data_IF_990495235485
#
_entry.id   IF_990495235485
#
_cell.length_a   1.000
_cell.length_b   1.000
_cell.length_c   1.000
_cell.angle_alpha   90.00
_cell.angle_beta   90.00
_cell.angle_gamma   90.00
#
_symmetry.space_group_name_H-M   'P 1'
#
loop_
_entity.id
_entity.type
_entity.pdbx_description
1 polymer ?
#
# COMPACT_ATOMS: atom_id res chain seq x y z
N UNK A 1 -7.39 -36.08 -49.03
CA UNK A 1 -8.24 -36.00 -47.52
C UNK A 1 -7.03 -36.18 -46.12
N UNK A 2 -6.63 -37.31 -46.35
CA UNK A 2 -6.03 -38.13 -45.18
C UNK A 2 -4.78 -37.50 -44.93
N UNK A 3 -4.08 -36.82 -45.32
CA UNK A 3 -2.63 -35.51 -44.90
C UNK A 3 -3.13 -34.97 -44.66
N UNK A 4 -4.30 -33.78 -44.66
CA UNK A 4 -4.78 -32.43 -43.96
C UNK A 4 -5.33 -32.97 -42.42
N UNK A 5 -6.21 -34.08 -42.66
CA UNK A 5 -6.16 -34.32 -41.41
C UNK A 5 -5.17 -34.94 -40.42
N UNK A 6 -4.01 -35.60 -40.63
CA UNK A 6 -3.13 -35.77 -39.69
C UNK A 6 -2.76 -34.60 -39.23
N UNK A 7 -2.43 -33.89 -40.38
CA UNK A 7 -1.61 -32.73 -40.06
C UNK A 7 -2.51 -31.36 -39.05
N UNK A 8 -4.08 -31.61 -39.17
CA UNK A 8 -4.64 -30.87 -37.96
C UNK A 8 -4.81 -31.51 -36.83
N UNK A 9 -4.58 -32.87 -36.94
CA UNK A 9 -4.18 -33.04 -35.22
C UNK A 9 -2.68 -32.87 -34.67
N UNK A 10 -2.01 -32.99 -35.46
CA UNK A 10 -0.21 -33.02 -35.00
C UNK A 10 -0.70 -31.47 -34.84
N UNK A 11 -0.92 -30.61 -35.66
CA UNK A 11 -0.79 -28.92 -35.10
C UNK A 11 -2.18 -28.69 -33.70
N UNK A 12 -3.26 -29.60 -33.84
CA UNK A 12 -3.65 -29.34 -32.39
C UNK A 12 -3.26 -29.77 -31.18
N UNK A 13 -1.99 -30.85 -31.19
CA UNK A 13 -0.69 -30.69 -30.13
C UNK A 13 -0.19 -30.11 -30.09
N UNK A 14 0.23 -29.62 -31.05
CA UNK A 14 1.54 -28.59 -30.99
C UNK A 14 0.90 -26.88 -30.23
N UNK A 15 -0.15 -26.93 -30.42
CA UNK A 15 -1.11 -25.58 -29.98
C UNK A 15 -1.34 -26.25 -28.41
N UNK A 16 -1.89 -27.27 -28.07
CA UNK A 16 -2.14 -27.49 -26.70
C UNK A 16 -0.32 -27.49 -25.60
N UNK A 17 0.37 -28.32 -26.56
CA UNK A 17 1.39 -28.00 -25.60
C UNK A 17 1.87 -26.73 -25.42
N UNK A 18 2.05 -25.50 -26.83
CA UNK A 18 2.31 -24.19 -26.61
C UNK A 18 1.37 -23.54 -25.32
N UNK A 19 0.19 -23.91 -25.49
CA UNK A 19 -0.69 -23.10 -24.54
C UNK A 19 0.05 -23.68 -23.03
N UNK A 20 0.20 -24.85 -22.94
CA UNK A 20 0.87 -24.96 -21.34
C UNK A 20 2.15 -24.69 -21.18
N UNK A 21 2.83 -23.87 -22.08
CA UNK A 21 4.18 -23.17 -21.90
C UNK A 21 3.15 -22.01 -21.58
N UNK A 22 2.35 -21.03 -22.69
CA UNK A 22 2.14 -20.11 -22.03
C UNK A 22 1.22 -19.57 -20.89
N UNK A 23 0.81 -20.91 -19.95
CA UNK A 23 -0.10 -20.45 -18.83
C UNK A 23 1.71 -20.70 -17.88
N UNK A 24 2.49 -21.29 -18.00
CA UNK A 24 3.55 -21.24 -17.54
C UNK A 24 4.57 -19.72 -17.43
N UNK A 25 3.80 -19.02 -18.31
CA UNK A 25 4.63 -17.74 -18.03
C UNK A 25 4.03 -16.39 -17.63
N UNK A 26 2.79 -16.90 -17.62
CA UNK A 26 1.13 -16.07 -17.37
C UNK A 26 1.51 -16.11 -16.00
N UNK A 27 1.90 -16.90 -15.19
CA UNK A 27 1.87 -17.49 -13.91
C UNK A 27 2.72 -15.99 -13.16
N UNK A 28 3.63 -15.79 -13.89
CA UNK A 28 3.96 -14.00 -13.20
C UNK A 28 2.96 -12.80 -13.25
N UNK A 29 2.17 -12.61 -14.06
CA UNK A 29 1.44 -11.88 -13.73
C UNK A 29 0.28 -12.54 -12.43
N UNK A 30 0.14 -13.65 -12.76
CA UNK A 30 -0.89 -14.47 -11.51
C UNK A 30 -0.35 -13.79 -9.98
N UNK A 31 1.58 -14.07 -9.84
CA UNK A 31 2.01 -13.51 -9.02
C UNK A 31 1.87 -12.37 -8.61
N UNK A 32 2.40 -11.40 -9.19
CA UNK A 32 1.76 -10.06 -9.61
C UNK A 32 0.64 -9.69 -8.43
N UNK A 33 -0.59 -9.74 -9.35
CA UNK A 33 -1.73 -9.50 -8.96
C UNK A 33 -2.24 -10.73 -7.44
N UNK A 34 -1.30 -11.20 -7.06
CA UNK A 34 -1.51 -11.69 -5.69
C UNK A 34 -0.75 -10.61 -4.73
N UNK A 35 0.23 -10.28 -5.15
CA UNK A 35 0.63 -8.80 -4.55
C UNK A 35 0.25 -7.29 -4.49
N UNK A 36 -0.64 -7.46 -5.18
CA UNK A 36 -1.52 -5.77 -5.21
C UNK A 36 -2.68 -6.17 -3.83
N UNK A 37 -3.17 -7.08 -3.45
CA UNK A 37 -3.78 -6.80 -2.02
C UNK A 37 -3.21 -6.68 -0.82
N UNK A 38 -1.59 -7.15 -0.99
CA UNK A 38 -0.69 -6.57 0.50
C UNK A 38 -0.45 -4.52 0.12
N UNK A 39 -0.17 -4.22 -0.97
CA UNK A 39 0.06 -3.22 -1.46
C UNK A 39 -1.08 -2.22 -1.13
N UNK A 40 -2.13 -2.39 -1.36
CA UNK A 40 -3.66 -1.98 -0.72
C UNK A 40 -3.57 -1.93 0.63
N UNK A 41 -3.25 -3.29 0.79
CA UNK A 41 -3.27 -3.03 2.68
C UNK A 41 -2.44 -2.24 3.70
N UNK A 42 -1.16 -1.65 2.49
CA UNK A 42 -0.17 -0.90 2.69
C UNK A 42 -0.51 0.28 2.91
N UNK A 43 -1.52 0.76 2.00
CA UNK A 43 -1.56 2.18 1.71
C UNK A 43 -3.07 2.19 3.07
N UNK A 44 -3.82 1.39 3.17
CA UNK A 44 -4.74 1.44 4.26
C UNK A 44 -4.41 1.56 5.64
N UNK A 45 -3.36 0.89 5.81
CA UNK A 45 -2.17 1.27 7.06
C UNK A 45 -1.70 2.48 6.98
N UNK A 46 -0.85 2.32 6.33
CA UNK A 46 -0.36 4.35 6.28
C UNK A 46 -1.60 5.12 6.63
N UNK A 47 -2.87 4.66 5.39
CA UNK A 47 -4.09 5.58 6.35
C UNK A 47 -4.41 6.34 7.45
N UNK A 48 -4.61 4.81 7.56
CA UNK A 48 -5.30 4.58 9.55
C UNK A 48 -4.43 5.46 10.04
N UNK A 49 -2.84 5.36 10.28
CA UNK A 49 -1.73 6.08 10.71
C UNK A 49 -2.09 7.32 10.42
N UNK A 50 -2.28 8.17 9.28
CA UNK A 50 -2.78 9.62 9.32
C UNK A 50 -3.71 10.02 10.03
N UNK A 51 -4.66 9.33 9.82
CA UNK A 51 -6.04 9.68 10.42
C UNK A 51 -5.69 9.36 12.04
N UNK A 52 -5.08 8.94 12.88
CA UNK A 52 -4.59 8.61 14.11
C UNK A 52 -3.87 10.24 14.51
N UNK A 53 -3.19 10.88 13.33
CA UNK A 53 -2.17 11.92 13.58
C UNK A 53 -3.00 13.02 13.53
N UNK A 54 -3.98 13.15 12.54
CA UNK A 54 -5.10 14.12 12.13
C UNK A 54 -6.20 14.39 14.10
N UNK A 55 -6.11 13.66 14.13
CA UNK A 55 -7.36 12.69 15.53
C UNK A 55 -6.60 13.96 16.65
N UNK A 56 -5.29 13.41 16.63
CA UNK A 56 -4.38 13.96 18.07
C UNK A 56 -4.17 15.50 18.33
N UNK A 57 -4.17 15.95 16.45
CA UNK A 57 -4.24 17.58 16.22
C UNK A 57 -5.48 18.17 16.50
N UNK A 58 -6.45 17.51 16.24
CA UNK A 58 -7.82 17.67 16.19
C UNK A 58 -7.96 17.91 17.93
N UNK A 59 -7.44 17.14 18.79
CA UNK A 59 -7.74 16.71 20.19
C UNK A 59 -6.82 18.05 20.68
N UNK A 60 -5.76 18.17 20.40
CA UNK A 60 -4.35 19.08 20.74
C UNK A 60 -5.36 20.80 20.67
N UNK A 61 -5.71 20.97 19.08
CA UNK A 61 -6.54 22.38 19.20
C UNK A 61 -7.54 22.24 20.11
N UNK A 62 -8.47 21.13 20.27
CA UNK A 62 -9.65 21.63 21.27
C UNK A 62 -9.17 21.85 22.74
N UNK A 63 -8.02 20.91 23.12
CA UNK A 63 -7.62 21.08 24.05
C UNK A 63 -7.08 22.08 24.69
N UNK A 64 -5.95 23.13 23.91
CA UNK A 64 -5.68 24.67 23.49
C UNK A 64 -6.55 25.71 23.76
N UNK A 65 -7.37 25.10 23.15
CA UNK A 65 -8.92 26.24 22.98
C UNK A 65 -9.72 26.27 24.56
N UNK A 66 -10.19 25.11 25.25
CA UNK A 66 -10.46 25.01 26.27
C UNK A 66 -9.43 25.95 27.45
N UNK A 67 -8.07 25.20 27.26
CA UNK A 67 -7.48 26.65 27.85
C UNK A 67 -7.59 27.75 28.37
N UNK A 68 -7.04 28.09 26.87
CA UNK A 68 -7.39 29.14 26.53
C UNK A 68 -9.08 30.36 27.18
N UNK A 69 -10.11 29.56 26.86
CA UNK A 69 -11.32 30.04 27.26
C UNK A 69 -11.15 30.11 28.87
N UNK A 70 -11.22 29.21 29.12
CA UNK A 70 -10.56 29.03 30.83
C UNK A 70 -9.77 30.05 31.28
N UNK A 71 -8.74 30.44 31.04
CA UNK A 71 -7.83 31.82 31.20
C UNK A 71 -8.33 32.68 31.16
N UNK A 72 -9.12 33.30 29.92
CA UNK A 72 -10.07 34.61 29.66
C UNK A 72 -10.89 35.06 30.73
N UNK A 73 -11.83 33.77 31.02
CA UNK A 73 -12.33 33.38 32.27
C UNK A 73 -11.84 33.91 33.41
N UNK A 74 -11.08 33.64 33.73
CA UNK A 74 -10.29 33.72 35.32
C UNK A 74 -9.75 34.90 35.30
N UNK A 75 -9.42 35.62 34.24
CA UNK A 75 -8.49 36.76 34.50
C UNK A 75 -9.82 38.36 34.52
N UNK A 76 -10.80 37.89 34.32
CA UNK A 76 -12.03 38.79 34.82
C UNK A 76 -12.51 38.63 36.56
N UNK A 77 -11.81 38.07 37.11
CA UNK A 77 -12.70 38.07 38.73
C UNK A 77 -11.16 38.09 39.30
N UNK A 78 -11.22 39.77 40.19
CA UNK A 78 -10.60 40.11 40.90
C UNK A 78 -10.14 39.26 42.12
N UNK A 79 -8.66 38.45 42.06
CA UNK A 79 -8.41 37.26 43.18
C UNK A 79 -8.30 36.20 42.39
N UNK A 80 -8.77 35.83 41.21
CA UNK A 80 -8.63 34.43 40.61
C UNK A 80 -9.13 33.45 40.98
N UNK A 81 -10.58 32.39 40.39
CA UNK A 81 -10.82 31.60 40.57
C UNK A 81 -10.17 30.24 40.37
N UNK A 82 -9.60 30.06 42.25
CA UNK A 82 -8.83 28.59 42.39
C UNK A 82 -9.16 27.60 41.52
N UNK A 83 -10.37 27.00 41.92
CA UNK A 83 -10.72 26.04 40.90
C UNK A 83 -10.60 26.16 39.77
N UNK A 84 -10.55 26.99 38.86
CA UNK A 84 -10.38 27.47 37.50
C UNK A 84 -8.52 27.51 36.75
N UNK A 85 -7.95 27.76 38.15
CA UNK A 85 -6.40 27.57 38.22
C UNK A 85 -5.92 25.97 38.21
N UNK A 86 -6.72 25.35 39.10
CA UNK A 86 -6.33 24.07 39.33
C UNK A 86 -6.84 23.09 37.62
N UNK A 87 -7.87 23.36 37.35
CA UNK A 87 -8.25 22.81 36.02
C UNK A 87 -7.30 23.19 34.65
N UNK A 88 -7.35 24.24 34.20
CA UNK A 88 -5.83 24.53 33.75
C UNK A 88 -4.80 23.72 33.83
N UNK A 89 -4.22 23.31 34.97
CA UNK A 89 -3.16 23.01 34.99
C UNK A 89 -3.40 21.56 34.70
N UNK A 90 -4.73 20.84 35.00
CA UNK A 90 -4.81 19.31 34.83
C UNK A 90 -5.36 19.00 33.00
N UNK A 91 -5.63 20.65 32.35
CA UNK A 91 -5.53 20.32 31.02
C UNK A 91 -4.36 20.48 30.36
N UNK A 92 -3.23 21.26 30.89
CA UNK A 92 -1.96 21.10 30.39
C UNK A 92 -1.17 20.00 30.66
N UNK A 93 -1.53 19.24 31.82
CA UNK A 93 -0.77 17.76 31.71
C UNK A 93 -1.76 16.93 30.94
N UNK A 94 -3.17 17.11 30.18
CA UNK A 94 -3.89 16.22 29.12
C UNK A 94 -2.65 16.92 28.20
N UNK A 95 -2.45 18.38 27.74
CA UNK A 95 -1.90 18.67 26.40
C UNK A 95 -0.38 18.17 26.42
N UNK A 96 0.70 17.92 27.42
CA UNK A 96 1.83 17.07 27.17
C UNK A 96 1.49 15.65 27.09
N UNK A 97 0.48 15.11 27.70
CA UNK A 97 0.56 13.78 27.08
C UNK A 97 -0.23 13.36 25.95
N UNK A 98 -1.11 14.25 25.33
CA UNK A 98 -1.43 13.91 23.88
C UNK A 98 -0.02 14.36 23.00
N UNK A 99 0.58 15.65 23.35
CA UNK A 99 1.36 16.04 22.36
C UNK A 99 3.07 15.01 22.14
N UNK A 100 2.80 14.17 23.29
CA UNK A 100 3.88 12.81 23.30
C UNK A 100 3.15 11.88 22.65
N UNK A 101 1.89 11.63 22.49
CA UNK A 101 1.18 10.80 21.70
C UNK A 101 1.55 11.16 20.48
N UNK A 102 1.31 12.18 19.82
CA UNK A 102 1.19 13.11 18.70
C UNK A 102 2.59 12.98 18.13
N UNK A 103 3.85 13.20 18.79
CA UNK A 103 5.09 12.39 18.10
C UNK A 103 5.17 11.18 18.10
N UNK A 104 4.68 10.31 18.63
CA UNK A 104 4.81 8.89 18.42
C UNK A 104 4.19 8.62 17.52
N UNK A 105 2.71 9.12 17.19
CA UNK A 105 1.74 8.83 15.27
C UNK A 105 2.55 9.12 14.81
N UNK A 106 3.06 10.68 14.58
CA UNK A 106 4.07 11.05 13.69
C UNK A 106 5.28 9.89 13.21
N UNK A 107 6.09 9.71 14.31
CA UNK A 107 7.07 8.63 14.28
C UNK A 107 6.45 7.06 13.22
N UNK A 108 5.44 6.93 14.06
CA UNK A 108 5.17 5.94 13.13
C UNK A 108 4.69 6.00 11.69
N UNK A 109 3.57 7.10 11.49
CA UNK A 109 3.28 7.41 10.21
C UNK A 109 4.65 7.27 9.12
N UNK A 110 5.46 8.08 9.26
CA UNK A 110 7.06 8.10 8.47
C UNK A 110 7.04 7.27 8.46
N UNK A 111 7.27 6.07 9.23
CA UNK A 111 8.02 4.99 9.45
C UNK A 111 7.07 3.82 8.44
N UNK A 112 5.88 3.95 8.30
CA UNK A 112 5.13 3.23 7.59
C UNK A 112 5.25 3.98 6.24
N UNK A 113 5.74 4.83 5.80
CA UNK A 113 5.54 6.19 4.80
C UNK A 113 6.70 5.58 4.05
N UNK A 114 8.25 5.55 4.57
CA UNK A 114 9.19 5.19 4.15
C UNK A 114 9.46 3.44 3.84
N UNK A 115 9.25 3.10 4.71
CA UNK A 115 8.85 1.71 4.21
C UNK A 115 8.46 0.90 2.94
N UNK A 116 6.64 1.40 2.93
CA UNK A 116 6.11 1.71 1.66
C UNK A 116 6.71 2.19 0.46
N UNK A 117 7.82 3.07 0.36
CA UNK A 117 7.97 4.04 -0.54
C UNK A 117 8.91 2.92 -0.84
N UNK A 118 10.16 2.15 0.00
CA UNK A 118 10.95 1.04 -0.58
C UNK A 118 10.36 0.52 -1.26
N UNK A 119 9.51 -0.10 -0.65
CA UNK A 119 8.83 -1.59 -1.20
C UNK A 119 8.44 -1.12 -2.74
N UNK A 120 7.49 -0.20 -2.61
CA UNK A 120 6.88 0.17 -3.63
C UNK A 120 8.48 -0.02 -4.84
N UNK A 121 9.07 1.13 -4.39
CA UNK A 121 10.55 1.15 -5.56
C UNK A 121 10.90 -0.57 -5.69
N UNK A 122 11.44 -1.18 -5.29
CA UNK A 122 11.71 -2.71 -4.82
C UNK A 122 10.69 -3.89 -5.52
N UNK A 123 9.28 -3.54 -5.73
CA UNK A 123 8.36 -3.93 -6.51
C UNK A 123 8.03 -3.29 -7.55
N UNK A 124 8.35 -2.53 -8.03
CA UNK A 124 8.46 -1.62 -9.24
C UNK A 124 9.75 -2.32 -10.37
N UNK A 125 10.89 -2.76 -9.60
CA UNK A 125 11.83 -2.95 -10.78
C UNK A 125 11.96 -4.41 -10.64
N UNK A 126 11.11 -5.26 -9.37
CA UNK A 126 10.78 -6.86 -10.17
C UNK A 126 9.67 -7.02 -10.77
N UNK A 127 8.56 -6.39 -10.35
CA UNK A 127 7.29 -6.17 -11.85
C UNK A 127 8.06 -6.12 -13.25
N UNK A 128 9.17 -5.05 -13.02
CA UNK A 128 9.84 -4.48 -14.91
C UNK A 128 10.55 -5.88 -15.49
N UNK A 129 11.19 -6.85 -14.58
CA UNK A 129 12.10 -7.99 -15.31
C UNK A 129 10.98 -8.80 -15.28
N UNK A 130 10.35 -9.75 -14.49
CA UNK A 130 9.16 -10.59 -14.15
C UNK A 130 8.55 -10.90 -15.60
N UNK A 131 7.78 -8.94 -15.96
CA UNK A 131 7.00 -9.19 -17.24
C UNK A 131 7.40 -9.54 -18.63
N UNK A 132 8.98 -8.47 -18.57
CA UNK A 132 9.72 -8.29 -19.56
C UNK A 132 10.30 -10.68 -19.81
N UNK A 133 10.29 -11.23 -18.94
CA UNK A 133 10.89 -12.46 -18.59
C UNK A 133 9.67 -13.27 -19.46
N UNK A 134 8.69 -12.63 -18.55
CA UNK A 134 7.26 -13.27 -19.30
C UNK A 134 6.60 -13.48 -20.74
N UNK A 135 7.06 -11.94 -21.05
CA UNK A 135 6.72 -11.65 -22.52
C UNK A 135 7.59 -12.34 -23.57
N UNK A 136 9.05 -12.18 -22.65
CA UNK A 136 10.32 -12.51 -23.80
C UNK A 136 9.82 -14.49 -23.89
N UNK A 137 9.69 -14.82 -22.89
CA UNK A 137 8.73 -16.15 -22.94
C UNK A 137 7.92 -16.76 -23.83
N UNK A 138 7.02 -16.11 -23.64
CA UNK A 138 5.54 -15.68 -25.04
C UNK A 138 6.21 -16.18 -26.22
N UNK A 139 6.69 -14.81 -26.75
CA UNK A 139 7.25 -14.93 -27.85
C UNK A 139 8.06 -15.92 -28.37
N UNK A 140 9.27 -16.59 -27.12
CA UNK A 140 10.26 -17.50 -28.27
C UNK A 140 9.27 -18.85 -28.34
N UNK A 141 8.48 -19.25 -27.04
CA UNK A 141 7.40 -20.09 -27.32
C UNK A 141 6.79 -20.46 -28.69
N UNK A 142 6.28 -19.02 -29.16
CA UNK A 142 5.22 -19.16 -29.84
C UNK A 142 5.84 -19.42 -31.24
N UNK A 143 7.05 -18.82 -31.60
CA UNK A 143 7.71 -18.27 -32.60
C UNK A 143 8.47 -19.93 -33.11
N UNK A 144 8.81 -20.65 -31.78
CA UNK A 144 8.97 -21.92 -31.58
C UNK A 144 8.17 -22.99 -32.63
N UNK A 145 7.36 -22.86 -31.61
CA UNK A 145 5.63 -23.71 -32.11
C UNK A 145 5.21 -23.49 -33.82
N UNK A 146 5.56 -22.23 -33.92
CA UNK A 146 4.79 -21.74 -35.44
C UNK A 146 6.23 -22.50 -36.54
N UNK A 147 7.20 -22.47 -36.30
CA UNK A 147 8.55 -23.01 -36.70
C UNK A 147 8.32 -24.55 -36.99
N UNK A 148 7.95 -25.10 -36.19
CA UNK A 148 7.62 -26.25 -35.99
C UNK A 148 6.53 -26.99 -36.77
N UNK A 149 5.27 -26.14 -36.54
CA UNK A 149 4.34 -26.44 -37.57
C UNK A 149 4.37 -26.72 -38.65
N UNK A 150 5.26 -25.01 -39.22
CA UNK A 150 5.79 -25.47 -40.67
C UNK A 150 6.54 -25.92 -41.12
N UNK A 151 7.55 -26.79 -39.82
CA UNK A 151 8.45 -27.98 -40.60
C UNK A 151 7.31 -29.32 -40.77
N UNK A 152 6.45 -29.17 -40.68
CA UNK A 152 5.37 -30.39 -40.18
C UNK A 152 4.56 -31.16 -41.84
#
# INVERSE_FOLDING_TARGET
MKNVATAAVKASRLYRDLNAHTVKHLAKLHEYLGVMLAVNNAFSDRLSALLTVQTLLSDLSSLNSQIEKLGAASSKIFGGDRSRIRKIEELKDTVRVTEDAKSCAIREYERIKENNKNELERLDKERHDNFLSMLKGIVVNQVGYAEKMADE
#
